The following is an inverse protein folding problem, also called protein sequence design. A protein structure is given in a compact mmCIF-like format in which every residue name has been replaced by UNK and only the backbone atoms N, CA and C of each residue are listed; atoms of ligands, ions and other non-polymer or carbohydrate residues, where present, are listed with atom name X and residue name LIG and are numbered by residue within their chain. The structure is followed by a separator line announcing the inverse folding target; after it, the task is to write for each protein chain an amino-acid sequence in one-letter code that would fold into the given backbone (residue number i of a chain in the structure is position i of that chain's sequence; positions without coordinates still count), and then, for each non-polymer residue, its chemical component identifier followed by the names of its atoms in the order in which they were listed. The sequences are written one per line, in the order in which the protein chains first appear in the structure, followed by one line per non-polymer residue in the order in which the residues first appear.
data_IF_729818015815
#
_entry.id   IF_729818015815
#
_cell.length_a   1.000
_cell.length_b   1.000
_cell.length_c   1.000
_cell.angle_alpha   90.00
_cell.angle_beta   90.00
_cell.angle_gamma   90.00
#
_symmetry.space_group_name_H-M   'P 1'
#
loop_
_entity.id
_entity.type
_entity.pdbx_description
1 polymer ?
#
# COMPACT_ATOMS: atom_id res chain seq x y z
N UNK A 1 4.66 20.11 -9.22
CA UNK A 1 3.83 19.64 -8.89
C UNK A 1 3.37 18.22 -8.75
N UNK A 2 3.41 16.85 -8.03
CA UNK A 2 3.08 16.05 -8.46
C UNK A 2 2.01 16.48 -8.92
N UNK A 3 1.36 15.40 -9.99
CA UNK A 3 0.05 15.21 -10.91
C UNK A 3 -0.73 14.26 -9.84
N UNK A 4 -0.17 13.55 -8.85
CA UNK A 4 -0.87 12.73 -7.67
C UNK A 4 -0.21 13.52 -6.42
N UNK A 5 -1.08 12.53 -5.49
CA UNK A 5 -1.40 12.70 -3.88
C UNK A 5 -0.72 11.40 -3.80
N UNK A 6 0.93 11.29 -2.57
CA UNK A 6 1.12 10.38 -2.09
C UNK A 6 1.06 10.46 -0.24
N UNK A 7 0.47 9.16 0.02
CA UNK A 7 0.04 8.48 1.48
C UNK A 7 0.84 7.83 2.03
N UNK A 8 1.53 7.73 2.89
CA UNK A 8 1.94 6.73 3.78
C UNK A 8 1.18 6.27 4.96
N UNK A 9 0.94 5.10 4.81
CA UNK A 9 0.05 4.69 6.11
C UNK A 9 1.17 3.36 6.61
N UNK A 10 0.23 3.23 8.14
CA UNK A 10 0.91 1.78 8.30
C UNK A 10 -0.74 1.07 9.35
N UNK A 11 -0.57 -0.08 8.73
CA UNK A 11 -1.71 -1.09 9.58
C UNK A 11 -2.94 -0.52 8.63
N UNK A 12 -4.09 -1.49 9.12
CA UNK A 12 -5.35 -1.22 8.26
C UNK A 12 -6.32 -0.38 8.49
N UNK A 13 -6.03 0.27 10.09
CA UNK A 13 -7.06 1.25 10.61
C UNK A 13 -6.30 2.94 9.78
N UNK A 14 -5.16 3.15 9.93
CA UNK A 14 -4.98 4.38 8.79
C UNK A 14 -5.10 3.86 7.34
N UNK A 15 -4.82 2.68 6.75
CA UNK A 15 -5.10 2.72 5.41
C UNK A 15 -6.58 2.81 5.38
N UNK A 16 -7.24 2.62 6.29
CA UNK A 16 -9.29 2.82 5.80
C UNK A 16 -9.42 4.09 6.25
N UNK A 17 -8.73 5.28 7.06
CA UNK A 17 -8.67 6.36 7.06
C UNK A 17 -8.62 7.35 6.19
N UNK A 18 -7.03 6.74 5.74
CA UNK A 18 -6.52 7.42 4.35
C UNK A 18 -7.35 7.68 3.30
N UNK A 19 -8.40 6.04 2.77
CA UNK A 19 -8.88 5.91 1.75
C UNK A 19 -10.11 7.08 2.20
N UNK A 20 -10.96 7.05 3.16
CA UNK A 20 -12.03 7.54 3.87
C UNK A 20 -12.29 8.95 2.97
N UNK A 21 -10.84 9.35 3.33
CA UNK A 21 -10.50 10.86 3.52
C UNK A 21 -10.19 11.51 2.40
N UNK A 22 -10.41 10.53 1.20
CA UNK A 22 -10.21 10.73 -0.10
C UNK A 22 -11.29 10.56 -0.92
N UNK A 23 -12.20 10.16 -0.97
CA UNK A 23 -13.25 9.49 -1.55
C UNK A 23 -13.75 10.16 -2.85
N UNK A 24 -14.05 9.89 -3.88
CA UNK A 24 -14.18 10.24 -4.70
C UNK A 24 -12.96 10.56 -5.91
N UNK A 25 -11.55 10.12 -5.32
CA UNK A 25 -10.48 10.13 -6.05
C UNK A 25 -10.38 8.64 -6.62
N UNK A 26 -9.65 8.53 -7.34
CA UNK A 26 -8.95 7.63 -8.19
C UNK A 26 -8.08 7.47 -7.11
N UNK A 27 -8.23 5.77 -6.38
CA UNK A 27 -7.21 5.86 -4.89
C UNK A 27 -6.46 4.27 -5.81
N UNK A 28 -4.77 4.02 -5.85
CA UNK A 28 -4.25 3.03 -5.85
C UNK A 28 -3.46 2.88 -4.47
N UNK A 29 -3.44 1.77 -4.06
CA UNK A 29 -3.08 1.35 -2.84
C UNK A 29 -1.77 0.13 -2.85
N UNK A 30 -0.53 0.73 -2.76
CA UNK A 30 0.55 -0.40 -2.79
C UNK A 30 0.81 -1.20 -1.08
N UNK A 31 0.77 -2.39 -1.14
CA UNK A 31 0.67 -2.92 0.13
C UNK A 31 2.04 -3.39 0.08
N UNK A 32 2.39 -3.50 1.45
CA UNK A 32 4.04 -3.89 1.44
C UNK A 32 4.57 -4.43 2.71
N UNK A 33 4.89 -5.54 2.94
CA UNK A 33 5.70 -5.43 4.65
C UNK A 33 6.17 -4.47 5.54
N UNK A 34 6.42 -4.11 6.30
CA UNK A 34 7.23 -3.40 6.91
C UNK A 34 8.65 -3.22 6.92
N UNK A 35 9.39 -1.83 7.01
CA UNK A 35 10.61 -1.93 6.79
C UNK A 35 11.26 -1.79 7.94
N UNK A 36 12.32 -2.52 7.96
CA UNK A 36 13.19 -2.04 8.94
C UNK A 36 14.39 -0.91 9.09
N UNK A 37 14.82 -0.71 9.93
CA UNK A 37 15.55 1.04 10.21
C UNK A 37 16.48 1.15 9.06
N UNK A 38 16.70 0.36 7.82
CA UNK A 38 17.56 0.55 6.86
C UNK A 38 16.83 0.55 5.72
N UNK A 39 15.40 0.41 5.70
CA UNK A 39 14.36 0.98 4.76
C UNK A 39 14.05 -0.52 3.94
N UNK A 40 14.59 -1.18 4.48
CA UNK A 40 14.19 -2.57 3.86
C UNK A 40 12.63 -3.66 4.12
N UNK A 41 11.96 -3.75 3.57
CA UNK A 41 10.90 -4.73 3.64
C UNK A 41 11.42 -6.55 4.12
N UNK A 42 10.67 -6.80 5.07
CA UNK A 42 10.37 -8.15 5.51
C UNK A 42 10.24 -9.38 4.71
N UNK A 43 9.92 -8.79 3.11
CA UNK A 43 9.32 -9.46 2.04
C UNK A 43 10.25 -9.02 0.82
N UNK A 44 11.12 -10.31 0.02
CA UNK A 44 12.13 -9.93 -0.50
C UNK A 44 11.34 -9.02 -2.02
N UNK A 45 10.16 -9.85 -2.31
CA UNK A 45 9.42 -9.37 -3.62
C UNK A 45 8.72 -7.90 -3.35
N UNK A 46 9.04 -7.63 -2.11
CA UNK A 46 8.25 -6.02 -2.00
C UNK A 46 9.56 -4.91 -2.38
N UNK A 47 10.78 -5.49 -1.93
CA UNK A 47 12.08 -4.99 -2.33
C UNK A 47 12.43 -4.93 -3.45
N UNK A 48 12.18 -5.74 -4.56
CA UNK A 48 12.17 -5.34 -5.70
C UNK A 48 11.51 -5.40 -6.32
N UNK A 49 9.80 -4.82 -6.22
CA UNK A 49 8.74 -4.38 -6.55
C UNK A 49 8.69 -2.69 -6.72
N UNK A 50 8.90 -2.24 -5.31
CA UNK A 50 9.35 -1.09 -5.27
C UNK A 50 9.30 0.21 -6.23
N UNK A 51 10.37 -0.38 -6.52
CA UNK A 51 11.40 0.48 -7.26
C UNK A 51 10.48 0.37 -8.62
N UNK A 52 10.41 -0.40 -9.15
CA UNK A 52 9.44 -0.85 -10.15
C UNK A 52 7.64 0.10 -10.35
N UNK A 53 7.44 -0.21 -9.53
CA UNK A 53 6.00 0.43 -8.83
C UNK A 53 6.43 1.96 -8.77
N UNK A 54 7.45 2.49 -8.47
CA UNK A 54 7.59 3.72 -7.83
C UNK A 54 8.27 4.08 -9.50
N UNK A 55 8.66 3.73 -10.60
CA UNK A 55 9.36 3.80 -11.80
C UNK A 55 7.45 4.46 -12.76
N UNK A 56 6.64 3.52 -12.37
CA UNK A 56 5.17 4.02 -13.51
C UNK A 56 4.24 4.68 -12.61
N UNK A 57 5.03 5.52 -11.69
CA UNK A 57 4.18 6.66 -11.18
C UNK A 57 3.93 7.88 -12.14
N UNK A 58 4.54 8.39 -13.07
CA UNK A 58 4.18 9.14 -13.99
C UNK A 58 3.10 8.69 -15.09
N UNK A 59 2.55 7.67 -14.78
CA UNK A 59 1.52 7.06 -15.63
C UNK A 59 -0.01 7.25 -14.85
N UNK A 60 0.23 7.94 -13.18
CA UNK A 60 -0.99 7.89 -12.44
C UNK A 60 -1.98 9.00 -13.36
N UNK A 61 -2.98 9.05 -12.98
CA UNK A 61 -4.40 10.03 -13.41
C UNK A 61 -4.01 10.88 -12.53
N UNK A 62 -4.26 12.39 -13.44
CA UNK A 62 -4.50 13.87 -12.60
C UNK A 62 -5.32 13.77 -11.89
N UNK A 63 -4.92 14.14 -10.52
CA UNK A 63 -5.44 14.58 -9.31
C UNK A 63 -5.65 12.91 -8.79
N UNK A 64 -5.27 11.94 -8.95
CA UNK A 64 -5.16 11.05 -8.55
C UNK A 64 -4.35 10.32 -6.63
N UNK A 65 -4.44 9.18 -6.05
CA UNK A 65 -4.43 9.03 -5.11
C UNK A 65 -3.10 7.80 -5.38
N UNK A 66 -2.17 8.03 -4.95
CA UNK A 66 -1.18 6.79 -4.55
C UNK A 66 -1.02 6.37 -2.72
N UNK A 67 -1.54 5.45 -2.23
CA UNK A 67 -1.46 5.22 -0.77
C UNK A 67 -0.18 3.71 -0.36
N UNK A 68 0.66 4.40 -0.42
CA UNK A 68 2.29 3.46 0.45
C UNK A 68 1.34 2.79 1.50
N UNK A 69 1.39 1.27 1.56
CA UNK A 69 0.41 0.83 2.98
C UNK A 69 1.71 -0.14 3.45
N UNK A 70 1.79 -0.12 4.68
CA UNK A 70 3.03 -0.81 5.49
C UNK A 70 1.77 -1.69 5.93
N UNK A 71 1.48 -2.86 5.86
CA UNK A 71 0.92 -4.26 6.18
C UNK A 71 1.02 -4.54 8.19
N UNK A 72 2.00 -3.85 8.36
CA UNK A 72 2.44 -4.68 9.60
C UNK A 72 3.94 -5.47 9.61
N UNK A 73 4.24 -6.25 10.59
CA UNK A 73 5.52 -7.20 10.68
C UNK A 73 4.81 -8.28 10.21
N UNK A 74 5.99 -9.38 9.45
CA UNK A 74 5.86 -10.31 8.97
C UNK A 74 4.44 -11.50 9.68
N UNK A 75 5.05 -11.59 10.86
CA UNK A 75 4.00 -12.72 12.09
C UNK A 75 2.74 -12.43 12.03
N UNK A 76 1.85 -11.08 12.29
CA UNK A 76 1.18 -10.09 12.17
C UNK A 76 0.52 -10.91 10.30
N UNK A 77 1.29 -10.34 9.36
CA UNK A 77 0.49 -10.84 7.93
C UNK A 77 0.74 -12.10 7.77
N UNK A 78 1.40 -13.47 8.27
CA UNK A 78 0.77 -14.26 8.38
C UNK A 78 -0.09 -15.18 8.73
N UNK A 79 -0.94 -14.15 10.14
CA UNK A 79 -2.03 -14.95 10.60
C UNK A 79 -3.45 -14.56 9.65
N UNK A 80 -3.47 -15.67 9.49
CA UNK A 80 -5.36 -15.81 8.18
C UNK A 80 -6.07 -14.53 8.76
N UNK A 81 -6.27 -14.11 10.07
CA UNK A 81 -7.26 -13.45 10.89
C UNK A 81 -6.90 -12.18 10.63
N UNK A 82 -5.67 -11.67 10.51
CA UNK A 82 -5.59 -10.00 10.34
C UNK A 82 -6.60 -9.51 9.35
N UNK A 83 -6.84 -7.95 9.38
CA UNK A 83 -8.05 -7.30 8.76
C UNK A 83 -7.94 -7.20 7.59
N UNK A 84 -6.77 -6.79 6.64
CA UNK A 84 -6.35 -7.07 5.77
C UNK A 84 -6.88 -8.24 4.66
N UNK A 85 -6.06 -9.72 5.76
CA UNK A 85 -6.93 -10.66 5.07
C UNK A 85 -8.25 -10.94 4.63
N UNK A 86 -8.99 -10.98 6.00
CA UNK A 86 -10.57 -11.23 6.34
C UNK A 86 -11.08 -10.15 5.65
N UNK A 87 -11.03 -8.59 5.52
CA UNK A 87 -11.73 -7.52 4.84
C UNK A 87 -11.58 -7.48 3.32
N UNK A 88 -10.06 -6.89 3.08
CA UNK A 88 -9.69 -6.86 1.87
C UNK A 88 -9.27 -7.95 0.86
N UNK A 89 -9.22 -9.49 1.27
CA UNK A 89 -8.97 -10.55 0.96
C UNK A 89 -7.98 -10.71 0.11
N UNK A 90 -6.47 -10.24 0.83
CA UNK A 90 -5.23 -9.88 0.25
C UNK A 90 -4.65 -10.97 0.03
N UNK A 91 -4.19 -11.60 -0.69
CA UNK A 91 -3.22 -13.17 -0.29
C UNK A 91 -1.73 -13.12 -0.52
N UNK A 92 -1.44 -12.34 -1.09
CA UNK A 92 -0.53 -11.74 -0.57
C UNK A 92 0.72 -10.42 -0.67
N UNK A 93 1.71 -9.91 -0.42
CA UNK A 93 2.69 -8.67 -0.19
C UNK A 93 3.51 -9.42 -1.45
N UNK A 94 3.96 -7.87 -2.30
CA UNK A 94 3.68 -7.04 -2.68
C UNK A 94 1.88 -7.54 -3.58
N UNK A 95 1.24 -6.05 -3.12
CA UNK A 95 0.11 -6.60 -3.61
C UNK A 95 -0.33 -4.88 -4.30
N UNK A 96 -1.12 -4.33 -5.63
CA UNK A 96 -1.70 -3.24 -5.83
C UNK A 96 -2.81 -3.20 -6.20
N UNK A 97 -4.00 -2.30 -5.19
CA UNK A 97 -5.54 -2.50 -5.43
C UNK A 97 -5.59 -0.84 -5.86
N UNK A 98 -6.32 -0.99 -7.28
CA UNK A 98 -7.15 0.03 -7.00
C UNK A 98 -8.57 0.00 -6.77
N UNK A 99 -8.93 1.40 -5.89
CA UNK A 99 -10.28 1.94 -5.42
C UNK A 99 -10.82 3.03 -6.39
N UNK A 100 -11.73 3.03 -6.77
CA UNK A 100 -13.26 3.64 -7.47
C UNK A 100 -14.11 4.32 -6.99
#
# INVERSE_FOLDING_TARGET
MSHYEEVKVHGYDEFCKAVSERKGKDIFAYFSGDKDAQGMSWCPDCVEAEPVVRGEMSHLPEGSVFIYCQVGERPYWKDPNNKFKKTLKLSGVPTVLSFS
#
